data_IF_498207447610
#
_entry.id   IF_498207447610
#
_cell.length_a   1.000
_cell.length_b   1.000
_cell.length_c   1.000
_cell.angle_alpha   90.00
_cell.angle_beta   90.00
_cell.angle_gamma   90.00
#
_symmetry.space_group_name_H-M   'P 1'
#
loop_
_entity.id
_entity.type
_entity.pdbx_description
1 polymer ?
#
# COMPACT_ATOMS: atom_id res chain seq x y z
N UNK A 1 -11.02 -46.79 -47.07
CA UNK A 1 -10.92 -47.10 -45.19
C UNK A 1 -10.13 -45.67 -44.59
N UNK A 2 -9.96 -44.63 -44.58
CA UNK A 2 -10.09 -43.59 -44.48
C UNK A 2 -10.74 -42.39 -43.62
N UNK A 3 -11.50 -42.60 -43.16
CA UNK A 3 -12.35 -41.61 -42.64
C UNK A 3 -12.77 -41.77 -40.89
N UNK A 4 -12.04 -42.79 -39.93
CA UNK A 4 -11.79 -43.04 -38.64
C UNK A 4 -10.78 -42.19 -37.83
N UNK A 5 -9.57 -41.47 -38.89
CA UNK A 5 -8.81 -41.34 -37.85
C UNK A 5 -8.89 -39.85 -37.84
N UNK A 6 -9.18 -38.66 -38.54
CA UNK A 6 -9.48 -37.35 -38.57
C UNK A 6 -10.96 -37.19 -36.73
N UNK A 7 -11.92 -38.38 -36.61
CA UNK A 7 -12.51 -37.85 -35.43
C UNK A 7 -11.69 -38.24 -34.01
N UNK A 8 -10.36 -39.33 -34.15
CA UNK A 8 -9.95 -39.44 -32.60
C UNK A 8 -9.01 -38.30 -32.87
N UNK A 9 -8.41 -37.51 -34.29
CA UNK A 9 -7.15 -37.01 -33.76
C UNK A 9 -8.25 -35.39 -32.92
N UNK A 10 -9.17 -35.06 -33.64
CA UNK A 10 -9.89 -34.24 -33.21
C UNK A 10 -10.44 -34.14 -31.43
N UNK A 11 -10.79 -35.21 -31.56
CA UNK A 11 -11.13 -35.42 -29.69
C UNK A 11 -9.76 -35.50 -28.88
N UNK A 12 -8.43 -36.07 -29.11
CA UNK A 12 -7.19 -36.16 -28.70
C UNK A 12 -7.12 -34.79 -28.38
N UNK A 13 -7.23 -33.69 -29.55
CA UNK A 13 -6.65 -32.23 -29.52
C UNK A 13 -8.25 -31.19 -28.43
N UNK A 14 -9.11 -31.90 -28.76
CA UNK A 14 -10.07 -31.27 -27.56
C UNK A 14 -9.41 -31.40 -25.81
N UNK A 15 -9.30 -32.88 -25.77
CA UNK A 15 -8.65 -33.44 -24.37
C UNK A 15 -7.42 -32.36 -23.95
N UNK A 16 -6.78 -32.50 -24.86
CA UNK A 16 -5.30 -31.75 -24.57
C UNK A 16 -5.77 -30.51 -24.37
N UNK A 17 -6.85 -29.56 -25.23
CA UNK A 17 -7.24 -28.30 -24.56
C UNK A 17 -7.82 -28.06 -23.69
N UNK A 18 -8.78 -29.03 -22.92
CA UNK A 18 -9.36 -29.13 -21.70
C UNK A 18 -8.09 -29.61 -20.44
N UNK A 19 -7.09 -30.20 -20.93
CA UNK A 19 -5.96 -29.79 -19.81
C UNK A 19 -5.53 -29.17 -19.89
N UNK A 20 -5.46 -27.99 -20.65
CA UNK A 20 -4.99 -26.27 -20.19
C UNK A 20 -5.53 -25.83 -19.84
N UNK A 21 -6.72 -25.87 -19.33
CA UNK A 21 -8.17 -25.42 -18.78
C UNK A 21 -8.55 -24.32 -19.81
N UNK A 22 -8.41 -24.74 -21.22
CA UNK A 22 -9.11 -23.64 -22.38
C UNK A 22 -10.79 -24.37 -22.34
N UNK A 23 -11.12 -23.52 -22.40
CA UNK A 23 -13.13 -24.26 -22.92
C UNK A 23 -13.15 -23.31 -24.16
N UNK A 24 -13.98 -24.39 -25.17
CA UNK A 24 -14.13 -24.25 -26.50
C UNK A 24 -15.50 -24.93 -26.84
N UNK A 25 -15.67 -23.66 -27.69
CA UNK A 25 -17.37 -23.84 -28.45
C UNK A 25 -16.88 -23.44 -29.81
N UNK A 26 -17.66 -24.24 -30.81
CA UNK A 26 -17.85 -23.88 -32.13
C UNK A 26 -19.44 -23.78 -32.56
N UNK A 27 -19.91 -22.55 -33.23
CA UNK A 27 -21.28 -22.57 -33.76
C UNK A 27 -21.23 -22.28 -34.95
N UNK A 28 -22.31 -22.67 -35.78
CA UNK A 28 -22.53 -22.96 -37.04
C UNK A 28 -22.80 -21.69 -37.58
N UNK A 29 -23.17 -21.68 -38.92
CA UNK A 29 -23.86 -19.58 -39.18
C UNK A 29 -25.12 -19.87 -38.88
N UNK A 30 -25.71 -20.49 -38.42
CA UNK A 30 -27.37 -20.34 -37.38
C UNK A 30 -27.03 -19.78 -36.06
N UNK A 31 -25.54 -19.65 -35.91
CA UNK A 31 -25.44 -19.97 -34.53
C UNK A 31 -25.73 -21.04 -33.48
N UNK A 32 -25.87 -22.07 -33.69
CA UNK A 32 -25.77 -23.21 -33.07
C UNK A 32 -24.84 -23.44 -32.93
N UNK A 33 -24.95 -24.58 -31.59
CA UNK A 33 -23.79 -25.27 -31.22
C UNK A 33 -23.47 -26.34 -31.83
N UNK A 34 -22.48 -26.15 -32.41
CA UNK A 34 -22.49 -27.28 -33.31
C UNK A 34 -20.87 -28.21 -32.89
N UNK A 35 -20.27 -27.55 -31.62
CA UNK A 35 -19.35 -28.31 -30.79
C UNK A 35 -19.02 -27.50 -29.67
N UNK A 36 -18.66 -28.08 -28.39
CA UNK A 36 -18.10 -27.85 -27.40
C UNK A 36 -17.08 -28.61 -26.49
N UNK A 37 -16.51 -28.12 -26.12
CA UNK A 37 -15.48 -29.00 -25.31
C UNK A 37 -16.07 -29.37 -23.68
N UNK A 38 -15.97 -30.49 -23.03
CA UNK A 38 -16.75 -31.03 -21.63
C UNK A 38 -16.30 -29.18 -20.78
N UNK A 39 -15.03 -28.75 -20.55
CA UNK A 39 -15.09 -27.56 -20.27
C UNK A 39 -16.04 -26.14 -20.35
N UNK A 40 -16.13 -26.26 -21.57
CA UNK A 40 -17.24 -25.28 -22.12
C UNK A 40 -18.74 -25.94 -21.69
N UNK A 41 -19.08 -26.87 -22.17
CA UNK A 41 -20.31 -27.46 -21.47
C UNK A 41 -20.39 -27.44 -20.00
N UNK A 42 -19.90 -27.39 -18.84
CA UNK A 42 -19.65 -27.60 -17.76
C UNK A 42 -19.73 -26.03 -17.44
N UNK A 43 -19.01 -25.10 -17.95
CA UNK A 43 -19.29 -23.95 -17.74
C UNK A 43 -20.73 -22.96 -17.89
N UNK A 44 -20.98 -23.66 -19.36
CA UNK A 44 -22.98 -22.73 -19.56
C UNK A 44 -23.29 -24.21 -19.49
N UNK A 45 -23.58 -25.10 -18.60
CA UNK A 45 -24.47 -25.89 -17.86
C UNK A 45 -25.17 -26.81 -19.25
N UNK A 46 -24.65 -27.20 -20.28
CA UNK A 46 -24.92 -27.92 -21.56
C UNK A 46 -24.81 -29.46 -21.37
N UNK A 47 -25.96 -29.96 -21.31
CA UNK A 47 -25.93 -31.47 -21.98
C UNK A 47 -24.70 -32.12 -23.09
N UNK A 48 -23.95 -33.14 -23.12
CA UNK A 48 -23.42 -33.76 -24.55
C UNK A 48 -24.05 -33.90 -25.67
N UNK A 49 -25.33 -34.41 -25.58
CA UNK A 49 -25.77 -33.68 -26.97
C UNK A 49 -27.00 -32.66 -27.34
N UNK A 50 -26.64 -31.79 -26.38
CA UNK A 50 -27.46 -30.71 -26.76
C UNK A 50 -27.13 -29.83 -27.25
N UNK A 51 -27.81 -29.08 -28.73
CA UNK A 51 -27.09 -28.67 -29.95
C UNK A 51 -28.09 -26.83 -30.19
N UNK A 52 -27.76 -26.07 -29.33
CA UNK A 52 -28.77 -24.84 -28.82
C UNK A 52 -28.78 -23.73 -29.98
N UNK A 53 -29.53 -23.15 -29.88
CA UNK A 53 -28.53 -21.62 -30.66
C UNK A 53 -28.17 -20.94 -29.88
N UNK A 54 -27.35 -20.04 -29.52
CA UNK A 54 -26.65 -19.38 -28.46
C UNK A 54 -27.54 -18.40 -28.02
N UNK A 55 -28.07 -18.30 -28.58
CA UNK A 55 -29.33 -16.79 -27.63
C UNK A 55 -30.54 -17.87 -26.41
N UNK A 56 -30.80 -18.91 -26.99
CA UNK A 56 -31.64 -19.63 -26.04
C UNK A 56 -30.37 -20.26 -25.04
N UNK A 57 -29.24 -20.51 -24.89
CA UNK A 57 -28.45 -21.06 -24.58
C UNK A 57 -28.21 -19.75 -23.56
N UNK A 58 -28.01 -18.76 -23.64
CA UNK A 58 -27.65 -17.08 -22.80
C UNK A 58 -28.73 -16.99 -22.16
N UNK A 59 -30.23 -17.03 -22.47
CA UNK A 59 -31.34 -16.80 -22.13
C UNK A 59 -31.50 -17.71 -20.82
N UNK A 60 -31.36 -19.46 -21.06
CA UNK A 60 -31.68 -20.52 -20.25
C UNK A 60 -31.01 -20.32 -19.25
N UNK A 61 -29.31 -19.34 -19.09
CA UNK A 61 -28.72 -19.61 -17.75
C UNK A 61 -29.13 -18.24 -17.65
N UNK A 62 -29.29 -17.34 -18.05
CA UNK A 62 -29.88 -16.05 -17.24
C UNK A 62 -30.87 -16.44 -16.61
N UNK A 63 -32.10 -17.16 -17.01
CA UNK A 63 -32.57 -17.14 -15.87
C UNK A 63 -32.80 -17.83 -14.12
N UNK A 64 -31.49 -19.04 -14.80
CA UNK A 64 -31.28 -19.92 -13.86
C UNK A 64 -29.66 -18.70 -12.88
N UNK A 65 -29.84 -17.65 -13.12
CA UNK A 65 -28.84 -17.39 -12.76
C UNK A 65 -27.11 -17.98 -12.29
N UNK A 66 -27.01 -18.86 -13.50
CA UNK A 66 -25.58 -19.51 -14.14
C UNK A 66 -25.18 -18.96 -15.61
N UNK A 67 -24.15 -20.25 -15.42
CA UNK A 67 -22.89 -19.62 -16.07
C UNK A 67 -22.48 -17.79 -16.66
N UNK A 68 -22.74 -17.43 -17.70
CA UNK A 68 -22.00 -15.70 -17.75
C UNK A 68 -22.98 -15.23 -17.26
N UNK A 69 -22.50 -13.90 -15.93
CA UNK A 69 -22.98 -12.82 -15.64
C UNK A 69 -23.32 -11.90 -16.22
N UNK A 70 -24.60 -11.69 -16.57
CA UNK A 70 -24.85 -10.72 -17.51
C UNK A 70 -25.66 -9.48 -16.39
N UNK A 71 -24.71 -8.27 -16.37
CA UNK A 71 -25.32 -7.28 -15.66
C UNK A 71 -26.49 -6.21 -16.09
N UNK A 72 -27.43 -6.44 -16.56
CA UNK A 72 -28.91 -5.78 -17.07
C UNK A 72 -30.09 -6.43 -16.60
N UNK A 73 -30.78 -4.77 -16.55
CA UNK A 73 -32.49 -4.76 -16.17
C UNK A 73 -33.12 -5.59 -17.32
N UNK A 74 -33.10 -5.29 -18.45
CA UNK A 74 -33.32 -5.98 -19.48
C UNK A 74 -32.74 -6.83 -20.47
N UNK A 75 -32.75 -7.80 -20.15
CA UNK A 75 -32.31 -8.98 -20.75
C UNK A 75 -31.93 -9.09 -22.36
N UNK A 76 -33.73 -8.94 -23.04
CA UNK A 76 -34.13 -9.21 -23.96
C UNK A 76 -33.92 -8.04 -24.72
N UNK A 77 -33.86 -6.93 -24.34
CA UNK A 77 -32.96 -5.56 -24.95
C UNK A 77 -31.25 -5.72 -24.98
N UNK A 78 -30.59 -6.27 -24.05
CA UNK A 78 -29.62 -6.99 -24.18
C UNK A 78 -28.94 -7.86 -25.14
N UNK A 79 -30.13 -9.06 -24.84
CA UNK A 79 -29.71 -10.23 -26.06
C UNK A 79 -29.82 -9.54 -27.74
N UNK A 80 -31.09 -8.61 -27.78
CA UNK A 80 -31.19 -7.68 -29.45
C UNK A 80 -29.77 -7.01 -29.48
N UNK A 81 -29.42 -6.53 -28.79
CA UNK A 81 -28.00 -5.48 -28.85
C UNK A 81 -26.96 -6.50 -29.14
N UNK A 82 -26.70 -7.56 -28.51
CA UNK A 82 -25.43 -8.56 -28.48
C UNK A 82 -26.07 -9.17 -29.91
N UNK A 83 -26.93 -9.70 -30.57
CA UNK A 83 -27.23 -10.72 -31.42
C UNK A 83 -26.84 -9.82 -32.78
N UNK A 84 -27.04 -8.30 -32.60
CA UNK A 84 -26.97 -7.24 -33.46
C UNK A 84 -25.34 -7.30 -33.98
N UNK A 85 -24.46 -7.47 -32.77
CA UNK A 85 -23.32 -7.10 -33.51
C UNK A 85 -22.23 -8.59 -33.43
N UNK A 86 -22.64 -9.60 -32.71
CA UNK A 86 -22.63 -11.09 -32.44
C UNK A 86 -22.17 -11.41 -33.96
N UNK A 87 -20.87 -11.73 -34.60
CA UNK A 87 -20.53 -12.28 -35.63
C UNK A 87 -20.85 -11.45 -37.00
N UNK A 88 -20.59 -10.12 -36.70
CA UNK A 88 -20.17 -8.95 -37.88
C UNK A 88 -18.49 -8.66 -37.16
N UNK A 89 -18.10 -9.23 -36.65
CA UNK A 89 -16.38 -8.25 -36.44
C UNK A 89 -15.39 -10.19 -36.77
N UNK A 90 -14.42 -9.86 -37.35
CA UNK A 90 -14.10 -11.09 -37.83
C UNK A 90 -13.02 -11.81 -36.85
N UNK A 91 -12.98 -11.00 -35.67
CA UNK A 91 -12.25 -11.33 -34.09
C UNK A 91 -12.72 -10.71 -33.32
N UNK A 92 -13.14 -10.84 -32.28
CA UNK A 92 -13.03 -10.45 -30.72
C UNK A 92 -12.45 -10.84 -29.92
N UNK A 93 -12.54 -10.39 -29.01
CA UNK A 93 -11.86 -10.58 -27.23
C UNK A 93 -12.21 -9.51 -26.49
N UNK A 94 -12.61 -9.94 -25.09
CA UNK A 94 -13.57 -9.05 -24.23
C UNK A 94 -13.29 -10.66 -22.59
N UNK A 95 -13.58 -9.77 -21.70
CA UNK A 95 -13.49 -10.75 -20.03
C UNK A 95 -15.02 -10.68 -20.25
N UNK A 96 -15.31 -12.28 -19.16
CA UNK A 96 -16.49 -12.26 -19.02
C UNK A 96 -16.54 -13.11 -17.85
N UNK A 97 -17.09 -12.90 -16.25
CA UNK A 97 -17.53 -13.03 -14.89
C UNK A 97 -18.85 -14.49 -15.51
N UNK A 98 -18.24 -15.80 -14.58
CA UNK A 98 -18.87 -16.39 -14.25
C UNK A 98 -19.34 -16.63 -13.18
N UNK A 99 -20.93 -17.04 -12.80
CA UNK A 99 -21.79 -16.88 -11.51
C UNK A 99 -20.83 -18.11 -10.67
N UNK A 100 -20.06 -18.86 -10.97
CA UNK A 100 -19.09 -19.74 -10.46
C UNK A 100 -18.49 -19.19 -9.76
N UNK A 101 -18.12 -17.77 -10.04
CA UNK A 101 -16.77 -16.91 -9.39
C UNK A 101 -15.37 -16.73 -10.69
N UNK A 102 -15.02 -17.95 -11.23
CA UNK A 102 -14.49 -17.80 -12.46
C UNK A 102 -14.72 -16.46 -13.30
N UNK A 103 -12.83 -16.10 -13.25
CA UNK A 103 -13.24 -14.73 -14.55
C UNK A 103 -12.16 -15.12 -15.88
N UNK A 104 -13.19 -15.17 -16.88
CA UNK A 104 -12.39 -15.39 -18.40
C UNK A 104 -12.32 -14.58 -19.36
N UNK A 105 -11.25 -14.87 -19.98
CA UNK A 105 -11.00 -14.16 -21.25
C UNK A 105 -11.52 -15.08 -22.59
N UNK A 106 -12.59 -14.32 -22.45
CA UNK A 106 -12.84 -14.64 -24.51
C UNK A 106 -12.82 -14.35 -25.27
N UNK A 107 -11.76 -15.09 -26.77
CA UNK A 107 -12.16 -14.77 -28.25
C UNK A 107 -13.00 -16.00 -28.87
N UNK A 108 -13.97 -14.74 -29.63
CA UNK A 108 -14.53 -15.11 -30.83
C UNK A 108 -13.84 -14.65 -32.16
N UNK A 109 -14.34 -16.14 -32.71
CA UNK A 109 -13.05 -15.95 -34.16
C UNK A 109 -14.15 -16.56 -35.33
N UNK A 110 -14.37 -15.62 -36.45
CA UNK A 110 -15.69 -16.15 -37.31
C UNK A 110 -14.48 -16.27 -38.77
N UNK A 111 -15.43 -17.35 -39.18
CA UNK A 111 -14.92 -17.90 -40.37
C UNK A 111 -16.10 -17.09 -41.85
N UNK A 112 -15.33 -17.02 -42.64
CA UNK A 112 -16.60 -16.33 -43.91
C UNK A 112 -17.47 -16.86 -44.54
N UNK A 113 -17.44 -18.49 -43.97
CA UNK A 113 -18.72 -19.28 -44.35
C UNK A 113 -19.75 -19.19 -43.40
N UNK A 114 -19.70 -17.75 -42.01
CA UNK A 114 -20.24 -17.73 -41.02
C UNK A 114 -20.27 -18.66 -39.60
N UNK A 115 -19.20 -20.10 -39.90
CA UNK A 115 -18.71 -20.43 -38.59
C UNK A 115 -18.02 -19.67 -37.80
N UNK A 116 -17.78 -19.78 -36.24
CA UNK A 116 -17.68 -19.02 -34.95
C UNK A 116 -16.71 -20.05 -34.23
N UNK A 117 -15.48 -19.50 -33.76
CA UNK A 117 -15.41 -20.24 -32.38
C UNK A 117 -14.94 -19.22 -31.42
N UNK A 118 -15.56 -19.90 -30.12
CA UNK A 118 -15.09 -19.33 -28.87
C UNK A 118 -14.23 -20.04 -28.38
N UNK A 119 -12.67 -19.47 -27.58
CA UNK A 119 -12.13 -19.72 -26.57
C UNK A 119 -12.12 -19.06 -25.60
N UNK A 120 -12.08 -19.39 -24.55
CA UNK A 120 -11.62 -18.94 -23.12
C UNK A 120 -10.89 -19.38 -22.31
N UNK A 121 -9.96 -18.40 -21.77
CA UNK A 121 -9.41 -18.87 -20.93
C UNK A 121 -9.64 -18.66 -19.41
N UNK A 122 -9.29 -19.64 -18.69
CA UNK A 122 -9.59 -19.32 -16.75
C UNK A 122 -8.46 -17.66 -16.01
N UNK A 123 -8.66 -16.69 -15.83
CA UNK A 123 -7.58 -16.13 -16.01
C UNK A 123 -7.68 -15.41 -14.25
N UNK A 124 -8.72 -16.17 -13.52
CA UNK A 124 -9.13 -15.67 -12.02
C UNK A 124 -7.96 -15.68 -10.91
N UNK A 125 -6.88 -16.28 -11.30
CA UNK A 125 -5.30 -15.96 -10.85
C UNK A 125 -5.21 -14.51 -10.68
N UNK A 126 -5.09 -14.01 -12.04
CA UNK A 126 -4.46 -12.99 -11.92
C UNK A 126 -5.31 -11.85 -11.38
N UNK A 127 -6.31 -11.95 -10.95
CA UNK A 127 -7.33 -10.85 -10.43
C UNK A 127 -6.61 -11.18 -8.97
N UNK A 128 -6.63 -12.32 -8.33
CA UNK A 128 -6.06 -12.35 -7.00
C UNK A 128 -4.50 -11.93 -6.61
N UNK A 129 -3.93 -11.99 -7.34
CA UNK A 129 -2.22 -11.62 -7.34
C UNK A 129 -2.09 -9.92 -7.24
N UNK A 130 -3.12 -9.28 -7.86
CA UNK A 130 -3.27 -7.79 -7.22
C UNK A 130 -3.67 -7.21 -5.99
N UNK A 131 -4.96 -8.13 -5.81
CA UNK A 131 -4.88 -8.33 -4.18
C UNK A 131 -3.80 -8.50 -3.41
N UNK A 132 -3.18 -9.55 -3.58
CA UNK A 132 -1.92 -9.73 -2.73
C UNK A 132 -1.01 -8.51 -2.62
N UNK A 133 -0.74 -8.59 -4.14
CA UNK A 133 0.39 -7.61 -4.36
C UNK A 133 0.66 -5.95 -3.53
N UNK A 134 -0.91 -5.86 -3.36
CA UNK A 134 -1.26 -4.41 -2.86
C UNK A 134 -1.00 -4.63 -1.00
N UNK A 135 -1.59 -5.70 -1.31
CA UNK A 135 -1.39 -5.91 0.86
C UNK A 135 0.06 -6.23 1.10
N UNK A 136 0.97 -6.54 0.16
CA UNK A 136 2.24 -7.23 0.80
C UNK A 136 2.63 -5.41 0.45
N UNK A 137 3.00 -4.70 -0.73
CA UNK A 137 3.52 -3.47 -0.37
C UNK A 137 2.51 -2.39 0.64
N UNK A 138 1.97 -2.57 0.94
CA UNK A 138 1.07 -1.56 2.41
C UNK A 138 1.56 -2.05 3.59
N UNK A 139 1.80 -3.25 3.71
CA UNK A 139 2.79 -3.86 4.84
C UNK A 139 4.06 -3.89 4.55
N UNK A 140 4.58 -3.81 3.83
CA UNK A 140 6.17 -3.48 2.93
C UNK A 140 6.37 -1.62 3.63
N UNK A 141 5.45 -1.31 3.40
CA UNK A 141 5.42 0.45 3.40
C UNK A 141 5.10 0.76 5.13
N UNK A 142 4.48 -0.11 5.62
CA UNK A 142 4.37 0.03 7.16
C UNK A 142 5.32 -0.54 8.09
N UNK A 143 6.32 -1.41 6.89
CA UNK A 143 7.32 -2.14 7.95
C UNK A 143 8.40 -1.06 7.88
N UNK A 144 8.40 -0.26 6.89
CA UNK A 144 9.43 0.70 6.54
C UNK A 144 9.37 1.93 6.98
N UNK A 145 7.92 2.27 7.68
CA UNK A 145 7.52 3.79 8.42
C UNK A 145 7.81 3.78 9.77
N UNK A 146 8.47 2.30 10.60
CA UNK A 146 8.49 2.24 12.23
C UNK A 146 10.37 1.88 12.20
N UNK A 147 11.00 2.23 13.26
CA UNK A 147 12.20 2.06 13.69
C UNK A 147 12.29 0.85 14.11
N UNK A 148 12.74 -0.36 13.74
CA UNK A 148 12.62 -2.09 14.53
C UNK A 148 12.80 -1.73 15.92
N UNK A 149 13.62 -1.11 16.78
CA UNK A 149 14.58 -1.11 17.35
C UNK A 149 13.27 -0.18 19.18
N UNK A 150 13.16 0.56 18.59
CA UNK A 150 12.37 1.75 19.14
C UNK A 150 10.79 1.70 19.32
N UNK A 151 10.29 1.22 18.14
CA UNK A 151 8.54 1.45 17.19
C UNK A 151 8.50 2.68 17.69
N UNK A 152 8.97 3.68 17.26
CA UNK A 152 8.43 4.44 16.47
C UNK A 152 8.88 4.74 15.49
N UNK A 153 8.14 6.16 15.15
CA UNK A 153 8.62 6.65 13.29
C UNK A 153 9.61 6.47 13.03
N UNK A 154 9.90 5.81 11.72
CA UNK A 154 11.67 5.53 11.08
C UNK A 154 11.76 7.37 10.69
N UNK A 155 12.88 7.78 10.39
CA UNK A 155 13.86 8.99 9.80
C UNK A 155 12.92 8.64 8.23
N UNK A 156 12.74 8.00 7.73
CA UNK A 156 11.65 8.13 6.48
C UNK A 156 10.10 8.42 6.76
N UNK A 157 9.25 8.32 7.72
CA UNK A 157 8.31 8.79 8.38
C UNK A 157 8.43 9.74 8.30
N UNK A 158 9.31 10.15 9.28
CA UNK A 158 9.31 11.38 10.07
C UNK A 158 9.59 12.93 9.47
N UNK A 159 10.72 12.55 8.52
CA UNK A 159 10.86 13.45 7.20
C UNK A 159 9.95 13.67 6.14
N UNK A 160 9.18 12.70 5.73
CA UNK A 160 7.85 12.93 4.85
C UNK A 160 6.79 13.88 5.69
N UNK A 161 6.90 13.64 7.39
CA UNK A 161 5.80 14.62 8.09
C UNK A 161 6.54 16.16 8.32
N UNK A 162 7.58 16.16 8.08
CA UNK A 162 8.34 17.41 8.15
C UNK A 162 8.28 18.80 6.73
N UNK A 163 7.90 17.38 5.47
CA UNK A 163 7.61 18.45 4.44
C UNK A 163 6.55 18.46 4.03
N UNK A 164 5.61 17.70 4.73
CA UNK A 164 4.01 17.94 5.07
C UNK A 164 4.14 19.42 5.95
N UNK A 165 4.66 19.28 6.70
CA UNK A 165 4.50 20.72 7.94
C UNK A 165 4.88 21.72 7.18
N UNK A 166 5.83 22.02 5.82
CA UNK A 166 6.52 22.90 5.44
C UNK A 166 5.72 23.30 4.40
N UNK A 167 5.03 21.87 3.72
CA UNK A 167 4.59 22.45 2.05
C UNK A 167 3.33 23.47 1.94
N UNK A 168 3.50 24.11 0.90
CA UNK A 168 2.81 25.46 0.82
C UNK A 168 1.22 24.22 0.02
N UNK A 169 0.17 24.59 0.48
CA UNK A 169 -0.81 24.28 0.00
C UNK A 169 -1.66 25.01 -1.01
N UNK A 170 -1.22 26.25 -1.54
CA UNK A 170 -2.04 27.37 -1.91
C UNK A 170 -3.44 27.84 -1.23
N UNK A 171 -3.67 26.99 -0.60
CA UNK A 171 -5.19 26.96 0.23
C UNK A 171 -5.40 28.11 1.42
N UNK A 172 -4.35 29.37 1.56
CA UNK A 172 -4.43 30.20 2.52
C UNK A 172 -4.28 30.24 4.18
N UNK A 173 -3.52 28.59 4.26
CA UNK A 173 -3.70 28.08 5.60
C UNK A 173 -2.26 27.48 5.71
N UNK A 174 -1.72 29.04 6.12
CA UNK A 174 0.05 29.00 6.99
C UNK A 174 -0.09 27.93 8.05
N UNK A 175 0.19 26.90 8.00
CA UNK A 175 0.81 25.58 8.47
C UNK A 175 2.57 25.92 8.85
N UNK A 176 2.29 26.32 10.54
CA UNK A 176 3.84 26.50 11.27
C UNK A 176 3.79 25.45 12.48
N UNK A 177 5.47 25.62 12.84
CA UNK A 177 5.30 24.79 14.11
C UNK A 177 6.94 24.17 14.44
N UNK A 178 7.46 24.06 15.19
CA UNK A 178 8.64 23.41 16.02
C UNK A 178 9.40 22.00 15.08
N UNK A 179 10.74 22.17 14.71
CA UNK A 179 11.36 21.34 14.56
C UNK A 179 12.34 21.66 15.79
N UNK A 180 12.26 19.95 16.57
CA UNK A 180 13.35 19.67 17.44
C UNK A 180 14.07 18.83 16.74
N UNK A 181 15.51 18.44 17.53
CA UNK A 181 16.51 17.38 16.86
C UNK A 181 17.00 17.63 18.47
N UNK A 182 16.84 16.15 18.74
CA UNK A 182 17.37 15.37 19.80
C UNK A 182 18.61 14.22 20.40
N UNK A 183 19.38 14.38 20.94
CA UNK A 183 20.98 13.90 20.88
C UNK A 183 20.84 13.47 22.57
N UNK A 184 21.12 11.93 22.66
CA UNK A 184 21.10 11.11 23.62
C UNK A 184 22.86 11.37 24.18
N UNK A 185 23.28 12.09 25.56
CA UNK A 185 24.30 12.67 25.85
C UNK A 185 25.08 11.46 26.14
N UNK A 186 26.47 11.53 25.80
CA UNK A 186 27.38 10.52 25.86
C UNK A 186 27.17 9.05 25.63
N UNK A 187 26.00 9.08 24.41
CA UNK A 187 25.70 7.87 24.04
C UNK A 187 26.51 6.79 23.38
N UNK A 188 27.85 6.91 23.11
CA UNK A 188 28.87 6.76 21.98
C UNK A 188 29.98 5.97 23.66
N UNK A 189 29.75 6.56 24.81
CA UNK A 189 30.84 6.47 25.88
C UNK A 189 29.89 4.84 26.45
N UNK A 190 28.40 5.54 26.94
CA UNK A 190 27.72 4.86 27.24
C UNK A 190 27.86 3.01 26.30
N UNK A 191 27.85 2.74 24.97
CA UNK A 191 27.86 1.91 24.35
C UNK A 191 29.54 1.24 24.75
N UNK A 192 30.45 1.74 24.40
CA UNK A 192 31.79 1.49 24.96
C UNK A 192 32.23 1.16 26.11
N UNK A 193 31.35 1.77 26.83
CA UNK A 193 31.69 0.82 28.46
C UNK A 193 30.68 -0.07 29.10
N UNK A 194 29.58 0.02 28.09
CA UNK A 194 28.60 -1.32 28.93
C UNK A 194 27.87 -1.80 27.97
N UNK A 195 28.63 -1.53 26.69
CA UNK A 195 27.89 -2.91 25.29
C UNK A 195 26.75 -2.01 24.75
N UNK A 196 26.41 -2.79 23.36
CA UNK A 196 25.54 -2.57 22.58
C UNK A 196 24.21 -2.94 22.90
N UNK A 197 24.29 -4.07 23.41
CA UNK A 197 23.01 -4.07 24.52
C UNK A 197 22.48 -3.27 25.23
N UNK A 198 23.08 -2.54 26.02
CA UNK A 198 22.48 -1.37 27.18
C UNK A 198 22.93 -0.25 26.49
N UNK A 199 23.14 -0.02 25.48
CA UNK A 199 22.79 1.37 24.42
C UNK A 199 21.26 1.24 23.70
N UNK A 200 21.04 -0.30 23.74
CA UNK A 200 20.08 -0.26 22.64
C UNK A 200 18.56 -0.16 23.95
N UNK A 201 18.74 -0.73 25.19
CA UNK A 201 18.24 -0.51 26.49
C UNK A 201 17.90 1.08 26.54
N UNK A 202 18.50 1.87 26.44
CA UNK A 202 18.49 3.28 27.10
C UNK A 202 17.72 4.00 25.62
N UNK A 203 18.17 3.49 24.39
CA UNK A 203 17.65 3.62 23.45
C UNK A 203 15.74 3.75 23.33
N UNK A 204 15.22 2.32 23.79
CA UNK A 204 14.28 1.55 23.87
C UNK A 204 13.40 3.45 25.14
N UNK A 205 14.14 3.22 26.07
CA UNK A 205 13.86 3.79 27.53
C UNK A 205 13.39 4.96 27.01
N UNK A 206 14.27 6.08 26.26
CA UNK A 206 14.29 7.17 25.58
C UNK A 206 12.91 7.44 24.96
N UNK A 207 12.90 6.38 23.68
CA UNK A 207 11.82 6.35 22.67
C UNK A 207 10.08 6.31 23.57
N UNK A 208 10.29 5.29 24.57
CA UNK A 208 8.77 5.42 25.32
C UNK A 208 8.92 6.54 26.28
N UNK A 209 10.04 7.23 27.26
CA UNK A 209 9.39 8.02 28.05
C UNK A 209 9.36 9.58 27.25
N UNK A 210 9.85 9.48 26.10
CA UNK A 210 9.19 10.76 24.92
C UNK A 210 7.66 10.41 24.40
N UNK A 211 7.87 9.33 24.33
CA UNK A 211 6.43 8.94 23.94
C UNK A 211 5.27 9.45 24.21
N UNK A 212 5.40 9.17 25.61
CA UNK A 212 4.43 9.11 26.84
C UNK A 212 4.13 10.57 26.93
N UNK A 213 4.62 11.59 26.95
CA UNK A 213 4.73 12.94 26.36
C UNK A 213 4.66 13.81 25.63
N UNK A 214 4.24 13.14 24.20
CA UNK A 214 3.69 13.74 22.83
C UNK A 214 2.29 13.80 22.80
N UNK A 215 1.95 14.72 22.26
CA UNK A 215 -0.10 14.54 21.92
C UNK A 215 -0.24 14.21 21.00
N UNK A 216 -0.91 13.78 20.00
CA UNK A 216 -1.58 12.58 18.81
C UNK A 216 -1.21 13.76 17.34
N UNK A 217 -1.23 15.24 18.04
CA UNK A 217 -0.66 15.65 16.62
C UNK A 217 1.02 15.90 16.46
N UNK A 218 1.88 15.67 17.38
CA UNK A 218 3.20 15.64 17.26
C UNK A 218 3.62 14.21 17.37
N UNK A 219 4.41 14.40 15.94
CA UNK A 219 5.73 13.69 16.11
C UNK A 219 7.10 13.32 16.36
N UNK A 220 7.40 12.11 17.37
CA UNK A 220 8.43 11.62 17.38
C UNK A 220 9.31 10.82 16.71
N UNK A 221 9.96 10.55 15.75
CA UNK A 221 10.59 9.50 15.78
C UNK A 221 12.39 9.44 15.33
N UNK A 222 13.21 8.57 15.41
CA UNK A 222 14.48 8.06 15.14
C UNK A 222 14.91 8.34 13.66
N UNK A 223 16.28 8.44 13.87
CA UNK A 223 17.01 9.13 12.18
C UNK A 223 17.67 8.50 11.74
N UNK A 224 18.58 7.85 13.29
CA UNK A 224 19.71 6.74 12.80
C UNK A 224 20.36 7.38 14.37
N UNK A 225 21.41 6.28 15.01
CA UNK A 225 22.30 6.04 16.19
C UNK A 225 21.44 6.35 17.14
N UNK A 226 21.79 7.50 17.73
CA UNK A 226 21.28 8.48 19.00
C UNK A 226 20.27 9.55 18.84
N UNK A 227 20.00 9.35 17.23
CA UNK A 227 19.35 11.21 16.79
C UNK A 227 17.85 10.68 16.84
N UNK A 228 17.45 11.27 17.96
CA UNK A 228 16.00 11.58 17.46
C UNK A 228 15.39 13.02 16.69
N UNK A 229 14.17 13.29 16.23
CA UNK A 229 13.43 14.41 15.78
C UNK A 229 11.75 14.50 16.75
N UNK A 230 11.46 15.45 17.08
CA UNK A 230 10.31 15.88 17.12
C UNK A 230 9.78 16.93 16.44
N UNK A 231 8.77 16.58 15.94
CA UNK A 231 8.31 17.76 14.73
C UNK A 231 6.78 18.36 15.82
N UNK A 232 6.73 19.52 16.23
CA UNK A 232 5.41 20.33 16.95
C UNK A 232 4.88 20.65 15.73
N UNK A 233 3.64 20.16 15.28
CA UNK A 233 2.81 21.45 14.11
C UNK A 233 2.25 22.53 15.24
N UNK A 234 1.76 23.74 14.67
CA UNK A 234 1.29 24.93 15.32
C UNK A 234 2.04 25.17 16.70
N UNK A 235 3.01 25.13 17.17
CA UNK A 235 3.45 24.87 18.03
C UNK A 235 4.88 26.30 17.99
N UNK A 236 4.36 27.29 19.22
CA UNK A 236 5.38 28.79 18.87
C UNK A 236 6.99 28.32 19.97
N UNK A 237 7.96 28.54 19.60
CA UNK A 237 9.49 28.20 19.95
C UNK A 237 9.43 28.08 21.41
N UNK A 238 8.80 29.11 22.45
CA UNK A 238 8.86 29.22 23.51
C UNK A 238 8.00 27.32 24.46
N UNK A 239 6.77 27.17 23.60
CA UNK A 239 6.34 26.30 24.23
C UNK A 239 6.59 25.36 23.40
N UNK A 240 7.56 25.23 22.44
CA UNK A 240 8.76 24.25 21.49
C UNK A 240 9.58 23.67 23.00
N UNK A 241 10.52 24.71 23.54
CA UNK A 241 11.32 24.70 24.64
C UNK A 241 10.72 24.05 26.33
N UNK A 242 9.34 24.53 26.02
CA UNK A 242 9.06 24.19 27.25
C UNK A 242 8.42 22.85 27.17
N UNK A 243 7.62 22.16 26.26
CA UNK A 243 7.99 21.05 26.00
C UNK A 243 9.17 20.06 26.12
N UNK A 244 9.74 20.28 25.33
CA UNK A 244 11.01 19.64 25.15
C UNK A 244 11.69 19.55 26.73
N UNK A 245 11.72 20.73 27.32
CA UNK A 245 12.40 20.89 28.60
C UNK A 245 11.53 19.88 29.72
N UNK A 246 10.13 19.41 29.43
CA UNK A 246 9.58 18.54 30.03
C UNK A 246 10.42 17.18 30.02
N UNK A 247 10.56 17.06 28.82
CA UNK A 247 11.03 16.05 28.41
C UNK A 247 12.38 15.40 28.86
N UNK A 248 13.24 16.46 29.00
CA UNK A 248 14.58 16.40 29.44
C UNK A 248 14.77 16.21 30.66
N UNK A 249 13.59 16.88 31.95
CA UNK A 249 13.20 16.29 32.80
C UNK A 249 12.77 14.72 33.29
N UNK A 250 11.78 14.23 32.43
CA UNK A 250 11.20 13.50 32.54
C UNK A 250 12.70 11.78 32.40
N UNK A 251 13.50 12.27 31.01
CA UNK A 251 14.71 11.33 30.84
C UNK A 251 15.70 11.46 31.85
N UNK A 252 15.97 12.58 32.61
CA UNK A 252 17.03 12.45 34.17
C UNK A 252 16.26 11.73 34.81
N UNK A 253 15.04 11.89 35.05
CA UNK A 253 14.41 10.60 36.15
C UNK A 253 14.39 9.11 35.43
N UNK A 254 14.56 8.61 34.43
CA UNK A 254 14.20 7.56 34.02
C UNK A 254 15.37 6.83 34.55
N UNK A 255 15.05 5.34 34.84
CA UNK A 255 15.76 4.13 35.15
C UNK A 255 15.74 3.13 34.24
N UNK A 256 16.50 3.19 32.91
CA UNK A 256 16.35 2.22 31.77
C UNK A 256 16.82 0.56 31.75
N UNK A 257 17.45 0.54 33.20
CA UNK A 257 17.76 -0.88 33.42
C UNK A 257 17.58 -1.27 34.97
N UNK A 258 16.61 -1.97 35.14
CA UNK A 258 16.35 -2.11 36.64
C UNK A 258 17.35 -2.87 37.42
N UNK A 259 18.60 -3.34 37.27
CA UNK A 259 19.76 -3.89 37.47
C UNK A 259 20.71 -3.00 38.02
N UNK A 260 20.46 -2.07 37.29
CA UNK A 260 21.75 -0.68 37.14
C UNK A 260 20.79 0.72 38.06
N UNK A 261 20.26 0.89 39.12
CA UNK A 261 19.52 1.75 39.34
C UNK A 261 20.32 3.10 39.66
N UNK A 262 21.38 3.18 39.52
CA UNK A 262 22.05 3.88 39.90
C UNK A 262 22.46 4.99 38.42
N UNK A 263 21.68 3.95 37.68
CA UNK A 263 22.95 4.69 36.17
C UNK A 263 21.44 5.94 35.59
N UNK A 264 22.09 7.07 34.82
CA UNK A 264 21.44 8.18 34.38
C UNK A 264 22.04 8.35 33.27
N UNK A 265 21.18 8.87 32.31
CA UNK A 265 21.79 9.55 31.15
C UNK A 265 20.53 11.03 31.09
N UNK A 266 20.95 11.89 29.89
CA UNK A 266 20.39 12.83 29.36
C UNK A 266 20.33 12.80 28.37
N UNK A 267 19.79 14.05 27.52
CA UNK A 267 20.34 14.30 26.49
C UNK A 267 19.78 16.00 26.06
N UNK A 268 20.37 16.33 24.88
CA UNK A 268 21.20 18.19 24.60
C UNK A 268 19.64 17.79 23.21
N UNK A 269 19.10 19.05 22.94
CA UNK A 269 18.32 19.23 21.71
C UNK A 269 18.37 20.58 21.49
N UNK A 270 18.68 20.65 20.15
CA UNK A 270 18.19 22.25 19.25
C UNK A 270 16.62 22.31 18.65
N UNK A 271 16.24 23.27 18.70
CA UNK A 271 15.10 23.84 18.28
C UNK A 271 14.72 24.41 17.09
N UNK A 272 14.02 24.27 16.23
CA UNK A 272 13.85 25.73 15.39
C UNK A 272 12.53 25.90 14.58
N UNK A 273 12.21 26.97 14.38
CA UNK A 273 10.74 27.34 14.14
C UNK A 273 10.79 27.34 12.32
N UNK A 274 10.11 26.63 12.17
CA UNK A 274 9.55 26.59 10.56
C UNK A 274 8.09 27.39 9.77
N UNK A 275 8.26 27.48 8.67
CA UNK A 275 6.99 28.25 8.24
C UNK A 275 6.57 27.59 6.58
N UNK A 276 5.44 27.53 6.61
CA UNK A 276 5.03 27.25 4.94
C UNK A 276 5.75 27.92 3.82
N UNK A 277 6.26 26.83 3.28
CA UNK A 277 7.08 27.18 1.81
C UNK A 277 8.81 27.27 2.45
N UNK A 278 9.15 27.03 3.63
CA UNK A 278 10.65 26.63 3.47
C UNK A 278 11.30 25.65 3.44
N UNK A 279 12.36 25.42 2.96
CA UNK A 279 12.61 24.00 2.37
C UNK A 279 13.30 23.28 4.07
N UNK A 280 12.64 22.44 3.66
CA UNK A 280 13.34 20.85 5.17
C UNK A 280 14.79 21.32 5.39
N UNK A 281 15.51 20.87 4.32
CA UNK A 281 16.65 20.58 4.70
C UNK A 281 17.67 22.12 5.58
N UNK A 282 16.84 23.47 5.41
CA UNK A 282 17.44 24.52 5.86
C UNK A 282 16.95 24.27 7.31
N UNK A 283 15.69 23.78 7.65
CA UNK A 283 15.00 23.97 8.82
C UNK A 283 15.68 22.75 9.83
N UNK A 284 15.98 22.06 9.24
CA UNK A 284 16.75 20.62 9.78
C UNK A 284 18.22 21.40 10.22
N UNK A 285 18.54 21.81 9.37
CA UNK A 285 20.23 22.52 9.74
C UNK A 285 20.53 23.15 10.58
N UNK A 286 19.45 24.18 10.90
CA UNK A 286 18.81 25.00 11.95
C UNK A 286 18.65 24.42 13.12
N UNK A 287 17.58 23.62 13.42
CA UNK A 287 17.80 22.68 14.85
C UNK A 287 19.01 22.39 15.07
N UNK A 288 19.78 21.11 14.31
CA UNK A 288 20.97 20.75 14.12
C UNK A 288 22.03 21.97 14.42
N UNK A 289 21.91 22.73 14.42
CA UNK A 289 23.11 23.63 14.76
C UNK A 289 22.74 24.50 16.13
N UNK A 290 21.49 24.43 16.41
CA UNK A 290 20.61 24.84 17.96
C UNK A 290 21.09 23.51 18.53
N UNK A 291 20.92 22.42 18.44
CA UNK A 291 21.85 21.73 19.01
C UNK A 291 22.85 20.92 19.44
N UNK A 292 24.24 21.57 18.55
CA UNK A 292 25.12 21.57 18.71
C UNK A 292 26.04 22.63 19.75
N UNK A 293 25.21 24.01 19.62
CA UNK A 293 25.26 24.62 20.87
C UNK A 293 24.99 24.49 22.40
N UNK A 294 23.74 23.56 22.51
CA UNK A 294 23.86 22.99 23.61
C UNK A 294 24.86 21.98 24.10
N UNK A 295 25.16 20.92 23.19
CA UNK A 295 26.19 20.30 23.21
C UNK A 295 27.41 21.24 23.39
N UNK A 296 27.70 22.27 23.10
CA UNK A 296 29.06 22.93 22.84
C UNK A 296 29.39 23.44 24.68
N UNK A 297 27.57 24.12 25.25
CA UNK A 297 27.55 24.43 26.48
C UNK A 297 27.76 23.65 27.40
N UNK A 298 27.66 22.08 27.33
CA UNK A 298 27.89 21.86 28.44
C UNK A 298 26.80 20.28 28.52
N UNK A 299 25.77 20.23 27.68
CA UNK A 299 24.75 19.38 27.14
C UNK A 299 23.94 19.50 28.73
N UNK A 300 22.99 17.94 28.21
CA UNK A 300 22.13 18.24 29.13
C UNK A 300 20.66 19.68 29.42
N UNK A 301 20.83 20.24 27.94
CA UNK A 301 20.29 21.42 28.10
C UNK A 301 19.38 21.63 26.57
N UNK A 302 18.78 22.63 26.29
CA UNK A 302 17.68 23.34 25.21
C UNK A 302 18.20 24.59 24.13
N UNK A 303 18.61 24.37 23.20
CA UNK A 303 19.13 25.48 22.79
C UNK A 303 17.87 26.23 21.70
N UNK A 304 18.00 27.29 21.33
CA UNK A 304 16.78 27.05 19.87
C UNK A 304 17.62 28.07 19.08
N UNK A 305 17.63 27.60 17.99
CA UNK A 305 17.98 28.35 16.91
C UNK A 305 17.91 30.14 17.25
N UNK A 306 19.21 30.62 16.87
CA UNK A 306 19.60 31.86 17.23
C UNK A 306 18.61 32.94 15.97
N UNK A 307 18.21 32.40 15.18
CA UNK A 307 17.30 33.41 13.98
C UNK A 307 15.93 33.40 14.43
N UNK A 308 15.36 32.96 15.70
CA UNK A 308 14.20 32.66 15.49
C UNK A 308 13.57 34.43 16.41
N UNK A 309 12.91 35.28 15.35
CA UNK A 309 12.50 36.54 15.17
C UNK A 309 11.84 36.90 16.64
N UNK A 310 11.93 37.70 17.30
CA UNK A 310 11.12 38.30 18.78
C UNK A 310 9.72 38.12 18.59
N UNK A 311 9.10 38.23 17.51
CA UNK A 311 7.48 37.85 16.90
C UNK A 311 7.63 36.36 17.24
N UNK A 312 8.04 35.75 17.64
CA UNK A 312 8.19 34.51 17.61
C UNK A 312 8.44 33.58 19.14
N UNK A 313 9.02 34.73 19.93
CA UNK A 313 9.30 34.35 21.11
C UNK A 313 8.40 34.42 22.01
N UNK A 314 7.23 35.34 22.09
CA UNK A 314 6.10 35.74 22.51
C UNK A 314 6.46 36.42 23.78
N UNK A 315 5.39 37.78 24.06
CA UNK A 315 5.79 38.47 25.46
C UNK A 315 4.99 37.32 26.73
#
# INVERSE_FOLDING_TARGET
MTALGDTMTVLQTADLMESAGVLIAIFDQDDRLAFANRAFREAWFIGDNEHLLWADLMRRNFVESRGTVVKTQDFEGWLRSTLSRRGKTGFRAFETDLHDGRWLWMTETMQPNGWMMCVASDITSIRCDERTLRQDRDDAIKASQTDELTGIPSRRFVMSKLEDLLRDEGKGQSKTGCLAVLDIDNFKYINDRFGHSFGDAVLKDFAATLQNLVRKTDILGRVGGEEFILILPNTMPADAQTIVGRMLEAVRKSRPLPEQVSFRYTFSAGIAYGETGEDTADLYRRADLALYAAKMRGRDQICLDPNVRMSQLGA
#
